data_IF_019667596167
#
_entry.id   IF_019667596167
#
_cell.length_a   1.000
_cell.length_b   1.000
_cell.length_c   1.000
_cell.angle_alpha   90.00
_cell.angle_beta   90.00
_cell.angle_gamma   90.00
#
_symmetry.space_group_name_H-M   'P 1'
#
loop_
_entity.id
_entity.type
_entity.pdbx_description
1 polymer ?
#
# COMPACT_ATOMS: atom_id res chain seq x y z
N UNK A 1 -14.45 10.74 -11.22
CA UNK A 1 -13.15 11.56 -10.91
C UNK A 1 -12.08 10.75 -11.95
N UNK A 2 -11.43 11.30 -12.78
CA UNK A 2 -10.24 10.24 -13.75
C UNK A 2 -9.20 10.69 -13.21
N UNK A 3 -8.16 9.69 -12.03
CA UNK A 3 -7.07 9.75 -11.68
C UNK A 3 -6.07 9.54 -12.83
N UNK A 4 -6.34 8.99 -13.67
CA UNK A 4 -5.51 8.11 -14.78
C UNK A 4 -4.12 8.70 -15.05
N UNK A 5 -4.30 10.11 -15.56
CA UNK A 5 -3.31 10.78 -15.75
C UNK A 5 -2.34 11.01 -14.50
N UNK A 6 -2.56 11.19 -12.98
CA UNK A 6 -2.23 11.04 -11.92
C UNK A 6 -1.20 9.58 -11.38
N UNK A 7 -1.95 9.09 -11.33
CA UNK A 7 -1.34 7.80 -11.22
C UNK A 7 -0.43 7.16 -12.58
N UNK A 8 -0.86 7.42 -13.97
CA UNK A 8 0.37 7.03 -14.81
C UNK A 8 2.05 7.95 -14.55
N UNK A 9 1.26 9.23 -13.73
CA UNK A 9 2.84 9.98 -13.10
C UNK A 9 3.39 9.38 -12.24
N UNK A 10 2.75 9.08 -11.35
CA UNK A 10 3.46 8.42 -10.02
C UNK A 10 3.99 7.05 -10.64
N UNK A 11 3.38 6.08 -11.45
CA UNK A 11 4.40 4.96 -12.09
C UNK A 11 5.07 5.62 -12.49
N UNK A 12 5.33 6.14 -13.80
CA UNK A 12 6.50 6.76 -13.96
C UNK A 12 7.58 7.59 -13.01
N UNK A 13 6.86 8.33 -11.62
CA UNK A 13 7.86 8.23 -11.32
C UNK A 13 8.75 6.74 -10.30
N UNK A 14 7.94 5.95 -10.25
CA UNK A 14 8.28 4.84 -9.19
C UNK A 14 9.16 4.03 -10.15
N UNK A 15 9.31 4.27 -11.85
CA UNK A 15 10.45 3.02 -12.32
C UNK A 15 11.31 4.39 -12.41
N UNK A 16 11.08 5.56 -12.75
CA UNK A 16 12.51 6.23 -13.04
C UNK A 16 13.50 6.09 -11.58
N UNK A 17 13.04 6.45 -10.45
CA UNK A 17 13.78 6.49 -8.74
C UNK A 17 13.93 5.28 -8.70
N UNK A 18 13.32 3.64 -9.09
CA UNK A 18 14.38 2.42 -8.79
C UNK A 18 15.18 2.06 -10.01
N UNK A 19 14.60 2.43 -11.40
CA UNK A 19 16.15 2.34 -12.15
C UNK A 19 16.94 2.85 -11.79
N UNK A 20 17.28 4.42 -11.38
CA UNK A 20 18.01 5.37 -10.77
C UNK A 20 19.31 4.51 -9.79
N UNK A 21 17.80 4.09 -8.44
CA UNK A 21 18.88 3.42 -7.46
C UNK A 21 19.44 2.25 -7.88
N UNK A 22 19.29 1.26 -8.60
CA UNK A 22 19.45 0.27 -9.09
C UNK A 22 20.52 0.26 -9.49
N UNK A 23 20.94 1.30 -10.68
CA UNK A 23 22.29 1.92 -11.26
C UNK A 23 23.38 2.10 -10.35
N UNK A 24 22.86 3.21 -9.43
CA UNK A 24 23.73 3.59 -8.48
C UNK A 24 24.10 2.22 -7.34
N UNK A 25 23.11 1.19 -7.56
CA UNK A 25 24.25 0.25 -6.45
C UNK A 25 25.09 -0.35 -7.17
N UNK A 26 24.71 -1.02 -8.54
CA UNK A 26 26.13 -1.25 -9.24
C UNK A 26 27.12 -0.40 -9.72
N UNK A 27 27.12 0.95 -9.28
CA UNK A 27 28.19 1.47 -9.62
C UNK A 27 29.35 1.67 -8.21
N UNK A 28 28.59 2.16 -6.68
CA UNK A 28 28.76 2.68 -5.71
C UNK A 28 29.65 1.49 -4.67
N UNK A 29 29.22 -0.06 -4.81
CA UNK A 29 29.29 -0.39 -2.98
C UNK A 29 29.25 -2.18 -3.67
N UNK A 30 30.31 -2.50 -3.86
CA UNK A 30 30.44 -3.92 -3.79
C UNK A 30 30.43 -4.68 -2.53
N UNK A 31 28.92 -4.48 -1.96
CA UNK A 31 28.53 -5.14 -0.58
C UNK A 31 27.29 -6.15 -0.37
N UNK A 32 26.44 -6.68 -0.69
CA UNK A 32 25.45 -6.85 -0.12
C UNK A 32 25.01 -7.14 1.28
N UNK A 33 24.93 -6.26 1.84
CA UNK A 33 24.56 -5.89 3.03
C UNK A 33 23.30 -5.93 2.93
N UNK A 34 23.04 -7.93 3.85
CA UNK A 34 21.83 -8.28 4.37
C UNK A 34 21.28 -7.76 5.45
N UNK A 35 20.56 -7.27 5.91
CA UNK A 35 19.87 -6.99 7.00
C UNK A 35 20.31 -5.38 7.86
N UNK A 36 19.78 -4.27 7.04
CA UNK A 36 19.39 -3.19 8.46
C UNK A 36 19.21 -2.10 7.21
N UNK A 37 18.24 -1.76 6.71
CA UNK A 37 17.81 0.07 6.51
C UNK A 37 16.48 0.07 6.18
N UNK A 38 15.90 0.08 6.87
CA UNK A 38 14.54 -0.03 7.14
C UNK A 38 13.94 1.37 8.10
N UNK A 39 14.29 2.86 7.22
CA UNK A 39 14.30 4.11 7.72
C UNK A 39 13.99 4.76 6.55
N UNK A 40 15.03 4.61 5.86
CA UNK A 40 15.24 6.45 4.71
C UNK A 40 15.59 5.65 3.42
N UNK A 41 15.85 5.05 3.00
CA UNK A 41 16.11 4.72 1.44
C UNK A 41 15.24 3.69 0.88
N UNK A 42 14.31 2.79 1.12
CA UNK A 42 13.74 1.14 1.02
C UNK A 42 12.76 1.80 -0.01
N UNK A 43 11.87 3.14 0.21
CA UNK A 43 10.76 3.35 -0.23
C UNK A 43 10.66 4.49 -1.30
N UNK A 44 11.83 4.73 -1.40
CA UNK A 44 11.30 6.09 -2.07
C UNK A 44 10.80 6.34 -3.40
N UNK A 45 10.74 5.40 -4.31
CA UNK A 45 10.30 5.17 -5.51
C UNK A 45 9.28 5.01 -5.46
N UNK A 46 8.00 4.89 -4.05
CA UNK A 46 6.81 5.21 -4.18
C UNK A 46 6.32 6.15 -3.64
N UNK A 47 7.20 7.31 -3.12
CA UNK A 47 6.91 8.86 -3.06
C UNK A 47 6.03 10.00 -3.84
N UNK A 48 6.23 9.16 -5.61
CA UNK A 48 5.25 9.95 -6.50
C UNK A 48 3.70 9.31 -5.67
N UNK A 49 3.30 8.21 -5.50
CA UNK A 49 2.25 7.49 -4.47
C UNK A 49 1.92 8.45 -3.74
N UNK A 50 2.54 8.47 -2.92
CA UNK A 50 2.70 8.92 -1.03
C UNK A 50 2.06 10.92 -1.35
N UNK A 51 2.97 11.22 -1.83
CA UNK A 51 2.63 12.74 -2.52
C UNK A 51 0.95 12.95 -3.47
N UNK A 52 0.22 12.14 -4.43
CA UNK A 52 -0.51 11.59 -4.94
C UNK A 52 -1.61 11.39 -4.16
N UNK A 53 -1.51 11.14 -2.73
CA UNK A 53 -2.57 10.36 -1.92
C UNK A 53 -2.84 11.85 -0.61
N UNK A 54 -1.52 12.55 -0.81
CA UNK A 54 -1.47 13.69 0.35
C UNK A 54 -2.24 14.93 -0.74
N UNK A 55 -1.68 15.13 -1.88
CA UNK A 55 -2.87 15.82 -2.74
C UNK A 55 -4.41 15.70 -2.30
N UNK A 56 -4.78 14.58 -2.31
CA UNK A 56 -5.89 14.21 -2.49
C UNK A 56 -6.58 14.48 -1.29
N UNK A 57 -6.18 14.60 -0.20
CA UNK A 57 -6.53 14.80 1.28
C UNK A 57 -6.58 15.93 1.36
N UNK A 58 -5.64 17.16 0.82
CA UNK A 58 -6.01 18.37 1.17
C UNK A 58 -6.90 18.83 0.08
N UNK A 59 -7.07 17.98 -1.27
CA UNK A 59 -8.44 18.91 -2.28
C UNK A 59 -9.13 17.98 -1.07
N UNK A 60 -9.39 17.03 -0.72
CA UNK A 60 -10.80 16.59 0.01
C UNK A 60 -10.83 17.65 1.16
N UNK A 61 -10.06 18.78 2.08
CA UNK A 61 -10.40 19.79 2.36
C UNK A 61 -9.40 20.09 3.93
N UNK A 62 -8.59 18.59 3.56
CA UNK A 62 -7.60 18.64 5.25
C UNK A 62 -6.96 19.53 4.87
N UNK A 63 -6.65 20.04 5.64
CA UNK A 63 -5.35 20.68 6.36
C UNK A 63 -3.76 20.07 6.26
N UNK A 64 -2.96 20.68 5.24
CA UNK A 64 -1.81 19.80 5.44
C UNK A 64 -0.96 19.62 6.34
N UNK A 65 -1.27 20.22 7.71
CA UNK A 65 -0.58 20.06 9.31
C UNK A 65 -1.44 19.05 9.47
N UNK A 66 -2.37 18.04 9.23
CA UNK A 66 -3.09 17.06 9.46
C UNK A 66 -2.39 16.12 8.82
N UNK A 67 -1.72 15.93 7.75
CA UNK A 67 -1.44 14.83 6.73
C UNK A 67 0.05 14.62 7.07
N UNK A 68 0.77 13.46 7.89
CA UNK A 68 1.98 13.24 8.26
C UNK A 68 2.47 12.20 7.05
N UNK A 69 3.40 12.47 6.46
CA UNK A 69 4.46 11.41 6.01
C UNK A 69 5.82 11.42 6.65
N UNK A 70 6.29 11.90 7.71
CA UNK A 70 7.10 11.44 8.08
C UNK A 70 7.14 11.04 10.11
N UNK A 71 6.20 11.83 10.56
CA UNK A 71 5.91 11.51 12.03
C UNK A 71 5.16 10.81 11.79
N UNK A 72 4.80 9.27 11.39
CA UNK A 72 3.72 8.28 11.30
C UNK A 72 4.02 6.74 12.21
N UNK A 73 4.83 7.26 13.19
CA UNK A 73 4.72 6.08 14.62
C UNK A 73 3.21 6.08 14.92
N UNK A 74 2.73 5.05 15.11
CA UNK A 74 1.01 5.18 15.63
C UNK A 74 2.06 3.49 16.66
N UNK A 75 0.98 3.85 18.01
CA UNK A 75 1.08 2.50 18.89
C UNK A 75 0.36 1.64 18.36
N UNK A 76 0.98 0.41 18.78
CA UNK A 76 0.45 -1.14 18.29
C UNK A 76 -0.27 -1.83 19.81
N UNK A 77 -0.84 -2.69 19.27
CA UNK A 77 -1.47 -3.93 20.34
C UNK A 77 -0.85 -4.78 20.75
N UNK A 78 0.30 -5.46 19.43
CA UNK A 78 0.71 -6.66 19.71
C UNK A 78 2.42 -6.88 19.91
N UNK A 79 2.78 -4.96 19.24
CA UNK A 79 3.68 -4.79 18.93
C UNK A 79 3.58 -3.24 19.53
N UNK A 80 4.95 -2.34 20.16
CA UNK A 80 4.80 -1.09 20.99
C UNK A 80 4.62 0.13 20.08
N UNK A 81 5.36 0.22 18.41
CA UNK A 81 4.41 0.44 17.92
C UNK A 81 4.84 0.03 16.37
N UNK A 82 4.56 1.14 15.59
CA UNK A 82 4.67 0.97 13.90
C UNK A 82 4.75 2.18 13.34
N UNK A 83 5.69 2.45 11.95
CA UNK A 83 5.67 3.55 11.13
C UNK A 83 4.80 3.24 9.86
N UNK A 84 3.99 4.31 9.59
CA UNK A 84 3.00 3.86 8.49
C UNK A 84 3.57 4.69 7.34
N UNK A 85 3.33 5.01 6.06
CA UNK A 85 3.69 5.87 4.90
C UNK A 85 2.21 7.15 5.10
N UNK A 86 1.69 6.93 5.48
CA UNK A 86 0.70 8.01 5.67
C UNK A 86 -0.17 8.11 6.95
N UNK A 87 -0.04 9.08 7.58
CA UNK A 87 -1.23 9.08 8.86
C UNK A 87 -1.68 10.59 8.93
N UNK A 88 -3.01 10.16 9.12
CA UNK A 88 -4.21 11.65 8.97
C UNK A 88 -4.53 11.86 10.58
N UNK A 89 -3.85 12.92 11.32
CA UNK A 89 -4.25 13.33 12.56
C UNK A 89 -5.01 14.25 12.47
N UNK A 90 -6.27 14.70 12.87
CA UNK A 90 -6.65 15.94 12.91
C UNK A 90 -7.60 16.34 14.79
N UNK A 91 -7.46 17.03 15.22
CA UNK A 91 -7.90 17.23 15.98
C UNK A 91 -7.71 16.17 17.41
N UNK A 92 -6.43 15.68 17.64
CA UNK A 92 -6.25 14.30 18.63
C UNK A 92 -6.81 13.09 17.61
N UNK A 93 -7.80 13.15 16.89
CA UNK A 93 -8.07 12.17 16.37
C UNK A 93 -7.30 11.32 15.18
N UNK A 94 -7.13 10.09 15.27
CA UNK A 94 -6.43 9.31 14.18
C UNK A 94 -7.79 8.96 13.06
N UNK A 95 -7.49 9.53 12.17
CA UNK A 95 -8.86 9.80 11.05
C UNK A 95 -8.10 8.51 9.96
N UNK A 96 -6.98 8.50 9.52
CA UNK A 96 -6.74 7.53 8.68
C UNK A 96 -5.25 6.84 8.10
N UNK A 97 -4.93 5.60 7.95
CA UNK A 97 -3.18 5.26 8.34
C UNK A 97 -3.43 4.55 6.85
N UNK A 98 -2.31 4.87 5.75
CA UNK A 98 -2.07 4.34 4.84
C UNK A 98 -0.67 3.30 4.37
N UNK A 99 -0.70 2.32 3.72
CA UNK A 99 0.54 1.79 3.52
C UNK A 99 0.83 1.14 2.09
N UNK A 100 1.81 1.59 1.33
CA UNK A 100 2.12 1.47 0.01
C UNK A 100 3.14 0.05 -0.02
N UNK A 101 2.97 -0.59 -0.75
CA UNK A 101 4.03 -1.67 -1.19
C UNK A 101 4.49 -1.64 -2.79
N UNK A 102 5.15 -2.48 -2.78
CA UNK A 102 6.39 -2.75 -4.76
C UNK A 102 6.24 -3.78 -4.32
N UNK A 103 6.41 -4.99 -5.06
CA UNK A 103 6.74 -5.93 -5.28
C UNK A 103 7.49 -6.07 -6.51
N UNK A 104 8.39 -6.82 -6.63
CA UNK A 104 9.20 -6.37 -7.70
C UNK A 104 10.32 -7.55 -7.93
N UNK A 105 10.51 -7.96 -8.68
CA UNK A 105 11.67 -9.58 -8.93
C UNK A 105 12.75 -9.16 -8.38
N UNK A 106 13.60 -10.14 -8.39
CA UNK A 106 13.41 -11.51 -8.55
C UNK A 106 12.87 -12.57 -7.98
N UNK A 107 12.67 -12.25 -6.32
CA UNK A 107 12.60 -13.13 -5.94
C UNK A 107 10.90 -12.72 -5.52
N UNK A 108 9.73 -13.84 -6.31
CA UNK A 108 8.41 -13.39 -6.03
C UNK A 108 7.84 -14.19 -4.92
N UNK A 109 7.92 -15.27 -4.76
CA UNK A 109 7.53 -16.18 -3.77
C UNK A 109 7.46 -15.74 -2.21
N UNK A 110 9.13 -15.47 -1.85
CA UNK A 110 9.23 -15.05 -0.54
C UNK A 110 8.70 -13.58 0.07
N UNK A 111 9.00 -12.71 -1.29
CA UNK A 111 8.04 -11.36 -1.10
C UNK A 111 6.39 -11.00 -0.69
N UNK A 112 6.14 -12.84 -1.87
CA UNK A 112 4.26 -12.64 -1.62
C UNK A 112 4.12 -12.63 -0.38
N UNK A 113 4.68 -13.98 0.71
CA UNK A 113 3.98 -14.38 1.84
C UNK A 113 4.31 -13.23 2.75
N UNK A 114 5.62 -12.48 2.82
CA UNK A 114 5.67 -11.44 3.49
C UNK A 114 4.93 -10.62 3.57
N UNK A 115 4.45 -9.91 1.96
CA UNK A 115 3.38 -8.90 2.57
C UNK A 115 1.96 -9.47 2.74
N UNK A 116 1.29 -10.56 2.71
CA UNK A 116 0.38 -11.04 2.98
C UNK A 116 0.43 -10.67 4.40
N UNK A 117 1.28 -11.10 4.87
CA UNK A 117 1.80 -10.88 6.52
C UNK A 117 1.64 -10.21 7.33
N UNK A 118 2.23 -8.76 6.45
CA UNK A 118 2.59 -7.53 6.77
C UNK A 118 1.45 -6.74 6.64
N UNK A 119 0.82 -6.78 6.06
CA UNK A 119 -0.95 -6.48 5.85
C UNK A 119 -1.85 -6.80 7.16
N UNK A 120 -2.19 -8.32 7.00
CA UNK A 120 -2.53 -8.79 7.87
C UNK A 120 -2.45 -8.32 9.52
N UNK A 121 -1.04 -8.20 9.64
CA UNK A 121 -0.41 -7.67 10.80
C UNK A 121 -0.72 -6.32 11.33
N UNK A 122 -0.57 -5.35 9.97
CA UNK A 122 -0.26 -4.14 10.51
C UNK A 122 -2.40 -3.56 10.87
N UNK A 123 -3.33 -4.09 9.96
CA UNK A 123 -4.70 -3.95 10.26
C UNK A 123 -4.80 -4.36 11.53
N UNK A 124 -4.85 -5.71 12.22
CA UNK A 124 -4.79 -6.39 13.11
C UNK A 124 -4.77 -5.74 14.27
N UNK A 125 -3.46 -5.26 14.33
CA UNK A 125 -2.54 -4.27 15.48
C UNK A 125 -2.80 -3.21 15.64
N UNK A 126 -3.39 -2.46 14.64
CA UNK A 126 -4.03 -1.62 14.43
C UNK A 126 -5.25 -0.68 15.45
N UNK A 127 -5.96 -1.96 14.50
CA UNK A 127 -7.81 -1.78 14.50
C UNK A 127 -8.00 -2.72 16.19
N UNK A 128 -7.16 -3.61 16.62
CA UNK A 128 -7.23 -4.10 17.90
C UNK A 128 -6.63 -3.06 19.16
N UNK A 129 -5.61 -2.36 18.55
CA UNK A 129 -5.00 -1.27 19.50
C UNK A 129 -6.01 -0.05 19.37
N UNK A 130 -7.06 -0.03 18.38
CA UNK A 130 -8.29 0.94 18.25
C UNK A 130 -9.39 0.65 19.15
N UNK A 131 -10.10 -1.20 19.40
CA UNK A 131 -10.80 -1.27 20.19
C UNK A 131 -10.41 -1.24 21.65
N UNK A 132 -9.06 -1.23 21.85
CA UNK A 132 -8.80 -1.40 23.18
C UNK A 132 -8.45 0.34 23.82
N UNK A 133 -9.19 1.17 22.73
CA UNK A 133 -9.38 2.53 22.94
C UNK A 133 -7.90 3.48 23.28
N UNK A 134 -6.99 2.76 22.67
CA UNK A 134 -6.03 3.51 22.26
C UNK A 134 -5.19 4.80 21.77
N UNK A 135 -6.64 5.51 20.71
CA UNK A 135 -7.04 6.60 20.04
C UNK A 135 -7.94 7.21 20.79
N UNK A 136 -8.49 6.98 21.65
CA UNK A 136 -9.73 7.60 22.03
C UNK A 136 -9.78 9.19 22.70
N UNK A 137 -10.25 10.08 22.02
CA UNK A 137 -11.47 9.64 21.27
C UNK A 137 -11.38 9.67 19.73
N UNK A 138 -11.86 8.77 19.67
CA UNK A 138 -11.63 8.81 17.77
C UNK A 138 -12.63 7.82 17.23
N UNK A 139 -13.26 7.92 15.89
CA UNK A 139 -13.70 7.07 15.57
C UNK A 139 -12.87 6.13 14.93
N UNK A 140 -13.45 4.76 14.65
CA UNK A 140 -12.67 3.89 13.67
C UNK A 140 -11.87 4.34 12.52
N UNK A 141 -10.40 4.25 11.93
CA UNK A 141 -9.97 4.86 11.21
C UNK A 141 -9.77 4.42 10.27
N UNK A 142 -9.99 5.31 9.44
CA UNK A 142 -9.84 4.99 7.83
C UNK A 142 -8.36 3.58 7.18
N UNK A 143 -8.84 2.74 6.53
CA UNK A 143 -7.49 1.95 6.38
C UNK A 143 -6.98 1.73 4.88
N UNK A 144 -6.05 1.97 4.60
CA UNK A 144 -5.36 1.73 3.01
C UNK A 144 -4.25 1.26 2.63
N UNK A 145 -4.38 0.19 1.71
CA UNK A 145 -3.22 -0.62 1.32
C UNK A 145 -3.25 -0.66 -0.08
N UNK A 146 -1.73 -0.10 -0.74
CA UNK A 146 -2.05 -0.11 -2.06
C UNK A 146 -0.77 -0.67 -2.22
N UNK A 147 -0.61 -1.87 -3.41
CA UNK A 147 0.64 -2.28 -3.60
C UNK A 147 0.47 -2.25 -5.06
N UNK A 148 1.89 -2.26 -5.47
CA UNK A 148 2.48 -2.06 -6.93
C UNK A 148 3.28 -3.20 -7.01
N UNK A 149 2.58 -4.59 -8.37
CA UNK A 149 3.14 -5.36 -8.60
C UNK A 149 3.57 -5.41 -10.21
N UNK A 150 5.03 -5.52 -10.15
CA UNK A 150 5.98 -5.89 -11.33
C UNK A 150 5.36 -6.59 -12.04
N UNK A 151 4.78 -6.63 -13.62
CA UNK A 151 4.26 -7.47 -14.40
C UNK A 151 5.45 -7.59 -15.22
N UNK A 152 5.49 -9.19 -15.17
CA UNK A 152 5.98 -10.19 -15.76
C UNK A 152 6.06 -11.50 -15.72
N UNK A 153 6.55 -12.60 -17.08
CA UNK A 153 5.78 -13.37 -16.61
C UNK A 153 6.01 -14.46 -15.50
N UNK A 154 7.35 -13.75 -14.36
CA UNK A 154 6.91 -14.07 -13.23
C UNK A 154 5.90 -14.18 -12.51
N UNK A 155 5.60 -12.97 -12.09
CA UNK A 155 4.36 -12.57 -11.48
C UNK A 155 2.92 -13.24 -12.25
N UNK A 156 3.07 -13.21 -13.82
CA UNK A 156 1.67 -13.32 -14.38
C UNK A 156 1.43 -14.53 -14.74
N UNK A 157 2.15 -15.62 -14.90
CA UNK A 157 1.99 -17.07 -14.75
C UNK A 157 2.08 -17.90 -13.51
N UNK A 158 1.19 -18.98 -13.74
CA UNK A 158 0.65 -19.87 -13.22
C UNK A 158 2.01 -20.37 -12.05
N UNK A 159 2.23 -20.51 -10.82
CA UNK A 159 2.83 -21.15 -10.01
C UNK A 159 2.53 -22.00 -9.42
N UNK A 160 3.18 -23.17 -8.90
CA UNK A 160 2.96 -24.32 -8.14
C UNK A 160 2.65 -24.20 -6.57
N UNK A 161 1.49 -24.83 -6.04
CA UNK A 161 1.54 -24.69 -4.92
C UNK A 161 1.68 -26.02 -4.33
N UNK A 162 2.42 -26.07 -3.39
CA UNK A 162 2.70 -27.35 -2.32
C UNK A 162 1.29 -28.17 -1.45
N UNK A 163 1.30 -29.16 -1.62
CA UNK A 163 -0.02 -29.71 -1.01
C UNK A 163 0.45 -30.54 -0.23
N UNK A 164 1.20 -30.57 0.63
CA UNK A 164 2.25 -32.45 1.21
C UNK A 164 0.99 -33.16 2.63
N UNK A 165 -0.14 -32.16 2.83
CA UNK A 165 -0.67 -32.86 3.50
C UNK A 165 -2.05 -32.68 3.51
N UNK A 166 -2.35 -31.50 3.20
CA UNK A 166 -4.01 -30.95 2.35
C UNK A 166 -3.87 -30.00 1.61
N UNK A 167 -4.88 -30.22 0.84
CA UNK A 167 -5.65 -29.37 -0.12
C UNK A 167 -5.52 -27.93 0.26
N UNK A 168 -4.93 -27.05 -0.55
CA UNK A 168 -5.31 -25.56 -0.81
C UNK A 168 -6.79 -25.31 -1.62
N UNK A 169 -7.54 -24.32 -0.90
CA UNK A 169 -8.58 -23.63 -1.56
C UNK A 169 -8.59 -23.68 -3.26
N UNK A 170 -9.77 -23.92 -3.95
CA UNK A 170 -9.44 -24.07 -5.36
C UNK A 170 -9.08 -22.54 -6.27
N UNK A 171 -9.07 -21.64 -5.20
CA UNK A 171 -9.25 -19.96 -5.74
C UNK A 171 -7.38 -20.17 -6.25
N UNK A 172 -6.91 -20.90 -5.29
CA UNK A 172 -5.29 -20.66 -5.15
C UNK A 172 -4.36 -22.08 -6.02
N UNK A 173 -5.03 -22.51 -7.18
CA UNK A 173 -4.84 -23.94 -7.66
C UNK A 173 -4.33 -23.54 -9.12
N UNK A 174 -3.40 -23.64 -9.76
CA UNK A 174 -3.17 -22.46 -11.39
C UNK A 174 -3.37 -21.09 -10.88
N UNK A 175 -2.41 -20.71 -10.10
CA UNK A 175 -2.95 -19.17 -10.11
C UNK A 175 -1.31 -18.13 -10.47
N UNK A 176 -1.27 -17.46 -10.64
CA UNK A 176 -0.15 -16.55 -10.35
C UNK A 176 -0.12 -15.72 -9.29
N UNK A 177 1.03 -14.88 -8.79
CA UNK A 177 1.15 -13.75 -8.21
C UNK A 177 0.09 -12.71 -7.93
N UNK A 178 0.13 -11.94 -9.72
CA UNK A 178 -1.19 -11.00 -9.70
C UNK A 178 -2.43 -11.70 -9.60
N UNK A 179 -2.80 -12.58 -9.69
CA UNK A 179 -3.93 -13.43 -9.24
C UNK A 179 -4.52 -13.92 -7.56
N UNK A 180 -2.98 -13.97 -7.35
CA UNK A 180 -3.34 -14.01 -5.54
C UNK A 180 -3.64 -12.80 -4.98
N UNK A 181 -2.52 -11.64 -5.37
CA UNK A 181 -3.02 -10.30 -4.54
C UNK A 181 -4.52 -9.76 -5.06
N UNK A 182 -4.62 -10.19 -6.14
CA UNK A 182 -6.78 -9.81 -6.58
C UNK A 182 -7.28 -10.77 -5.39
N UNK A 183 -7.36 -11.58 -5.33
CA UNK A 183 -7.89 -12.15 -4.46
C UNK A 183 -7.57 -12.27 -2.74
N UNK A 184 -6.16 -11.37 -2.10
CA UNK A 184 -6.19 -10.99 -1.46
C UNK A 184 -6.77 -9.93 -1.05
N UNK A 185 -6.32 -8.39 -1.99
CA UNK A 185 -7.51 -7.44 -1.85
C UNK A 185 -8.57 -7.48 -1.85
N UNK A 186 -9.13 -8.74 -2.12
CA UNK A 186 -10.57 -8.76 -2.18
C UNK A 186 -10.79 -9.16 -0.68
N UNK A 187 -9.92 -10.07 -0.27
CA UNK A 187 -10.58 -10.90 1.17
C UNK A 187 -10.21 -9.97 2.36
N UNK A 188 -9.20 -8.88 2.36
CA UNK A 188 -8.94 -8.23 3.24
C UNK A 188 -10.04 -6.87 3.37
N UNK A 189 -11.16 -6.65 1.72
CA UNK A 189 -11.82 -5.21 1.95
C UNK A 189 -13.17 -6.32 2.60
N UNK A 190 -13.28 -7.69 2.40
CA UNK A 190 -14.79 -8.56 2.94
C UNK A 190 -14.29 -8.75 4.00
N UNK A 191 -13.30 -8.70 4.59
CA UNK A 191 -12.69 -8.84 6.16
C UNK A 191 -13.39 -8.05 7.18
N UNK A 192 -13.38 -6.67 6.45
CA UNK A 192 -13.17 -5.05 6.96
C UNK A 192 -12.06 -5.24 7.50
N UNK A 193 -10.49 -5.43 7.01
CA UNK A 193 -9.79 -5.51 7.81
C UNK A 193 -8.59 -3.98 7.22
N UNK A 194 -8.98 -3.71 5.73
CA UNK A 194 -8.99 -2.43 5.59
C UNK A 194 -10.34 -1.68 4.92
N UNK A 195 -10.39 -0.34 5.04
CA UNK A 195 -11.30 0.03 4.11
C UNK A 195 -11.40 0.56 2.04
N UNK A 196 -9.95 0.17 1.93
CA UNK A 196 -9.40 0.36 0.42
C UNK A 196 -8.36 -0.38 0.21
N UNK A 197 -8.50 -0.94 -0.76
CA UNK A 197 -7.44 -2.06 -1.44
C UNK A 197 -7.38 -1.39 -2.79
N UNK A 198 -5.81 -1.36 -3.28
CA UNK A 198 -5.38 -1.34 -4.82
C UNK A 198 -4.33 -2.10 -5.23
N UNK A 199 -4.58 -2.87 -6.10
CA UNK A 199 -3.52 -3.63 -7.00
C UNK A 199 -3.14 -2.83 -8.17
N UNK A 200 -2.37 -1.97 -8.46
CA UNK A 200 -1.33 -1.59 -9.75
C UNK A 200 -0.36 -2.82 -10.36
N UNK A 201 -0.61 -2.94 -11.57
CA UNK A 201 0.76 -3.77 -12.38
C UNK A 201 1.05 -2.83 -13.41
N UNK A 202 2.47 -3.07 -13.62
CA UNK A 202 2.86 -2.18 -14.49
C UNK A 202 4.37 -2.90 -14.44
N UNK A 203 4.76 -2.76 -15.86
CA UNK A 203 5.95 -3.60 -16.11
C UNK A 203 7.42 -2.13 -16.42
N UNK A 204 8.44 -2.48 -16.55
CA UNK A 204 9.87 -1.50 -15.93
C UNK A 204 9.91 -0.59 -17.68
N UNK A 205 9.35 -1.05 -19.06
CA UNK A 205 9.42 -0.48 -19.78
C UNK A 205 7.76 0.96 -20.02
N UNK A 206 7.08 -0.09 -20.00
CA UNK A 206 5.75 0.54 -20.23
C UNK A 206 5.74 1.48 -18.96
N UNK A 207 6.08 1.48 -17.80
CA UNK A 207 5.56 1.72 -16.48
C UNK A 207 6.61 3.52 -16.56
N UNK A 208 8.07 3.51 -17.53
CA UNK A 208 8.39 4.81 -17.44
C UNK A 208 7.76 5.35 -18.82
N UNK A 209 6.93 5.07 -19.26
CA UNK A 209 5.79 5.72 -19.85
C UNK A 209 4.57 6.04 -19.57
N UNK A 210 4.45 5.40 -17.81
CA UNK A 210 3.34 5.59 -17.05
C UNK A 210 2.32 4.61 -17.27
N UNK A 211 2.59 3.63 -17.95
CA UNK A 211 1.64 2.32 -18.24
C UNK A 211 1.35 1.33 -17.06
N UNK A 212 0.58 1.16 -16.93
CA UNK A 212 0.09 0.36 -15.59
C UNK A 212 -1.34 0.11 -16.14
N UNK A 213 -2.07 -1.01 -15.55
CA UNK A 213 -3.45 -1.73 -15.46
C UNK A 213 -3.66 -2.01 -13.73
N UNK A 214 -4.94 -2.11 -13.70
CA UNK A 214 -5.67 -2.48 -12.35
C UNK A 214 -6.52 -3.84 -12.86
N UNK A 215 -6.58 -4.96 -12.50
CA UNK A 215 -6.85 -6.23 -13.02
C UNK A 215 -7.95 -6.32 -12.60
N UNK A 216 -8.44 -6.04 -11.15
CA UNK A 216 -9.95 -5.49 -10.45
C UNK A 216 -10.00 -4.50 -10.78
N UNK A 217 -11.34 -3.55 -10.80
CA UNK A 217 -11.72 -2.58 -11.21
C UNK A 217 -12.87 -1.71 -9.42
N UNK A 218 -13.08 -3.49 -8.53
CA UNK A 218 -13.48 -3.09 -7.16
C UNK A 218 -12.28 -2.27 -6.40
N UNK A 219 -11.32 -2.69 -6.67
CA UNK A 219 -10.03 -2.45 -6.11
C UNK A 219 -8.94 -2.13 -7.25
N UNK A 220 -9.72 -0.81 -7.37
CA UNK A 220 -8.76 0.48 -8.42
C UNK A 220 -8.57 1.55 -7.77
N UNK A 221 -7.51 2.12 -7.97
CA UNK A 221 -7.18 3.26 -7.67
C UNK A 221 -8.27 4.24 -7.24
N UNK A 222 -9.46 4.29 -8.42
CA UNK A 222 -10.31 5.67 -8.07
C UNK A 222 -11.42 5.29 -7.59
N UNK A 223 -11.69 3.52 -6.90
CA UNK A 223 -12.52 3.46 -6.06
C UNK A 223 -11.51 3.73 -4.32
N UNK A 224 -10.39 3.01 -4.65
CA UNK A 224 -9.38 3.73 -3.49
C UNK A 224 -9.28 5.20 -2.54
N UNK A 225 -9.44 6.15 -3.95
CA UNK A 225 -9.64 7.65 -3.51
C UNK A 225 -10.58 7.89 -3.34
N UNK A 226 -11.79 7.49 -3.81
CA UNK A 226 -13.12 8.10 -4.14
C UNK A 226 -13.15 8.10 -2.63
N UNK A 227 -13.08 6.56 -1.93
CA UNK A 227 -13.63 6.33 -0.66
C UNK A 227 -12.81 6.98 0.42
N UNK A 228 -11.51 7.58 0.37
CA UNK A 228 -10.75 7.81 0.77
C UNK A 228 -11.06 9.26 1.32
N UNK A 229 -11.24 9.93 0.24
CA UNK A 229 -11.26 11.62 0.12
C UNK A 229 -12.72 12.04 0.28
N UNK A 230 -13.91 10.62 0.40
CA UNK A 230 -15.31 10.72 1.43
C UNK A 230 -14.97 11.19 2.23
N UNK A 231 -14.39 9.59 3.19
CA UNK A 231 -14.12 10.33 4.49
C UNK A 231 -13.86 11.19 5.15
N UNK A 232 -12.55 11.70 4.42
CA UNK A 232 -11.78 12.97 4.80
C UNK A 232 -12.48 14.11 4.45
N UNK A 233 -13.83 14.41 3.46
CA UNK A 233 -14.60 15.75 3.23
C UNK A 233 -15.64 15.31 4.34
N UNK A 234 -15.98 14.31 4.44
CA UNK A 234 -17.35 14.20 6.05
C UNK A 234 -16.60 14.65 6.71
N UNK A 235 -15.23 14.52 7.34
CA UNK A 235 -14.56 15.16 8.61
C UNK A 235 -14.50 16.49 8.50
N UNK A 236 -13.72 17.37 7.45
CA UNK A 236 -13.89 18.33 7.05
C UNK A 236 -15.01 19.37 7.06
N UNK A 237 -15.85 18.56 6.93
CA UNK A 237 -17.39 19.40 7.04
C UNK A 237 -17.55 19.19 8.50
N UNK A 238 -17.43 18.19 9.12
CA UNK A 238 -17.35 18.25 10.81
C UNK A 238 -16.68 19.79 11.70
N UNK A 239 -15.84 19.78 10.96
CA UNK A 239 -14.60 20.83 11.43
C UNK A 239 -14.94 22.41 11.22
N UNK A 240 -15.92 22.38 10.14
CA UNK A 240 -16.27 23.72 9.87
C UNK A 240 -17.38 24.53 10.58
N UNK A 241 -17.85 23.89 11.35
CA UNK A 241 -18.63 23.88 12.59
C UNK A 241 -17.92 24.47 14.03
#
# INVERSE_FOLDING_TARGET
MDYSDRVAKAVRYFWKVRTQQHERQGVTTGKKDAGNRSAVTGGKHLDGFIKLFTELLSEAGLPDTTIHTTATTLPGYFRPTKNWDIVVVADGMLLASIEFKAHIGPSFGNNFNNRIEEALGNSTDLLTAYREGKFKPSQRPWLGWLILLEETPKSTTPVRVDEPHFEVFEEFKKTSYARRYELFCERLMRERLYDGTCLILSDKTGGLKGKFREPNPEFSFATFATSLTAHAMAYARLRKK
#
